data_IF_249880240585
#
_entry.id   IF_249880240585
#
_cell.length_a   1.000
_cell.length_b   1.000
_cell.length_c   1.000
_cell.angle_alpha   90.00
_cell.angle_beta   90.00
_cell.angle_gamma   90.00
#
_symmetry.space_group_name_H-M   'P 1'
#
loop_
_entity.id
_entity.type
_entity.pdbx_description
1 polymer ?
#
# COMPACT_ATOMS: atom_id res chain seq x y z
N UNK A 1 38.38 80.34 38.27
CA UNK A 1 38.28 80.04 37.05
C UNK A 1 37.27 78.76 37.28
N UNK A 2 35.91 78.76 36.81
CA UNK A 2 35.42 77.62 36.43
C UNK A 2 35.54 76.63 34.80
N UNK A 3 36.01 75.67 35.41
CA UNK A 3 36.11 74.67 34.32
C UNK A 3 34.38 74.18 34.14
N UNK A 4 34.00 74.35 32.82
CA UNK A 4 32.64 74.06 32.52
C UNK A 4 32.61 72.68 31.17
N UNK A 5 32.60 71.18 32.08
CA UNK A 5 32.48 70.00 31.55
C UNK A 5 31.32 70.00 31.23
N UNK A 6 31.06 70.16 29.84
CA UNK A 6 29.90 69.41 28.41
C UNK A 6 30.03 67.85 28.62
N UNK A 7 28.78 67.02 29.20
CA UNK A 7 28.43 65.97 29.11
C UNK A 7 28.01 65.72 27.34
N UNK A 8 28.63 64.62 26.78
CA UNK A 8 28.25 64.47 25.31
C UNK A 8 26.99 62.91 25.78
N UNK A 9 25.86 63.15 25.77
CA UNK A 9 24.62 62.33 25.48
C UNK A 9 24.51 61.27 24.46
N UNK A 10 25.32 60.03 24.15
CA UNK A 10 24.79 59.33 22.80
C UNK A 10 23.39 58.91 23.10
N UNK A 11 22.50 59.08 22.52
CA UNK A 11 21.17 58.32 22.04
C UNK A 11 21.67 57.19 21.05
N UNK A 12 21.71 56.02 21.46
CA UNK A 12 21.90 54.65 20.92
C UNK A 12 20.06 54.46 20.18
N UNK A 13 20.19 54.68 18.94
CA UNK A 13 18.90 54.33 18.39
C UNK A 13 19.31 52.58 17.87
N UNK A 14 18.77 51.72 18.72
CA UNK A 14 17.95 50.43 18.52
C UNK A 14 17.22 50.51 17.18
N UNK A 15 17.40 49.95 16.20
CA UNK A 15 16.56 49.68 15.54
C UNK A 15 16.08 47.97 15.29
N UNK A 16 14.87 47.85 16.11
CA UNK A 16 14.09 46.47 15.74
C UNK A 16 13.96 46.42 14.65
N UNK A 17 14.58 45.51 14.50
CA UNK A 17 14.42 44.68 12.80
C UNK A 17 13.10 43.61 13.12
N UNK A 18 11.86 44.36 12.80
CA UNK A 18 10.77 42.99 12.61
C UNK A 18 11.45 42.77 11.52
N UNK A 19 11.54 41.09 11.67
CA UNK A 19 11.75 40.22 10.59
C UNK A 19 10.15 39.96 10.54
N UNK A 20 9.73 39.91 9.38
CA UNK A 20 8.41 40.22 8.67
C UNK A 20 8.52 38.41 8.55
N UNK A 21 7.66 37.58 8.75
CA UNK A 21 7.20 36.40 8.35
C UNK A 21 6.65 36.46 6.80
N UNK A 22 8.02 36.10 5.69
CA UNK A 22 7.50 36.02 4.78
C UNK A 22 6.69 34.78 4.29
N UNK A 23 5.43 34.98 3.94
CA UNK A 23 4.43 33.58 3.99
C UNK A 23 5.32 32.93 2.84
N UNK A 24 5.44 31.63 3.33
CA UNK A 24 6.57 30.58 2.06
C UNK A 24 5.50 30.67 1.20
N UNK A 25 5.65 30.92 -0.23
CA UNK A 25 4.98 31.05 -1.64
C UNK A 25 4.48 29.84 -1.66
N UNK A 26 2.86 28.97 -1.92
CA UNK A 26 2.63 28.01 -2.36
C UNK A 26 3.05 27.34 -3.17
N UNK A 27 3.46 25.90 -3.15
CA UNK A 27 4.20 25.09 -4.37
C UNK A 27 3.32 24.97 -5.39
N UNK A 28 3.28 25.19 -6.10
CA UNK A 28 2.25 25.51 -7.97
C UNK A 28 3.40 24.59 -8.59
N UNK A 29 3.06 23.63 -8.72
CA UNK A 29 3.87 22.52 -9.53
C UNK A 29 3.70 23.58 -11.04
N UNK A 30 5.06 23.83 -11.87
CA UNK A 30 5.50 24.34 -13.06
C UNK A 30 5.55 23.81 -14.33
N UNK A 31 5.58 22.19 -13.95
CA UNK A 31 6.45 20.91 -14.98
C UNK A 31 5.65 19.80 -14.70
N UNK A 32 5.39 18.99 -15.59
CA UNK A 32 4.81 17.66 -15.31
C UNK A 32 5.09 17.17 -14.03
N UNK A 33 4.30 16.83 -13.68
CA UNK A 33 4.98 15.33 -12.54
C UNK A 33 4.72 13.91 -12.90
N UNK A 34 5.62 13.23 -12.12
CA UNK A 34 6.04 11.83 -12.51
C UNK A 34 5.44 10.68 -11.62
N UNK A 35 4.39 10.04 -11.34
CA UNK A 35 4.15 9.02 -10.90
C UNK A 35 4.86 7.42 -11.00
N UNK A 36 5.90 7.00 -10.09
CA UNK A 36 6.47 5.60 -10.54
C UNK A 36 5.70 4.67 -9.79
N UNK A 37 5.04 3.54 -10.73
CA UNK A 37 4.31 2.58 -10.30
C UNK A 37 5.18 1.24 -10.45
N UNK A 38 5.68 0.31 -9.08
CA UNK A 38 6.11 -0.58 -9.17
C UNK A 38 5.85 -1.68 -9.39
N UNK A 39 4.93 -2.12 -10.40
CA UNK A 39 3.92 -3.07 -10.82
C UNK A 39 3.97 -2.92 -12.04
N UNK A 40 3.52 -4.42 -12.83
CA UNK A 40 2.61 -4.11 -14.49
C UNK A 40 1.49 -3.39 -14.35
N UNK A 41 1.13 -2.99 -15.77
CA UNK A 41 0.11 -1.70 -15.96
C UNK A 41 -1.12 -2.48 -15.81
N UNK A 42 -1.78 -2.33 -15.44
CA UNK A 42 -3.91 -2.91 -15.13
C UNK A 42 -3.71 -3.43 -13.78
N UNK A 43 -2.61 -3.54 -12.52
CA UNK A 43 -2.89 -4.54 -11.08
C UNK A 43 -3.08 -3.02 -10.49
N UNK A 44 -3.49 -3.54 -9.23
CA UNK A 44 -4.38 -2.42 -8.47
C UNK A 44 -3.55 -1.15 -8.40
N UNK A 45 -2.25 -1.27 -8.16
CA UNK A 45 -1.56 0.00 -8.00
C UNK A 45 -1.95 0.81 -8.76
N UNK A 46 -1.45 0.42 -10.14
CA UNK A 46 -1.45 1.32 -11.45
C UNK A 46 -3.19 1.62 -11.31
N UNK A 47 -4.02 0.91 -11.25
CA UNK A 47 -5.66 1.41 -11.35
C UNK A 47 -5.86 2.01 -10.57
N UNK A 48 -5.71 2.20 -9.17
CA UNK A 48 -5.45 3.47 -8.49
C UNK A 48 -4.67 4.72 -8.73
N UNK A 49 -3.86 4.75 -8.84
CA UNK A 49 -2.98 5.96 -9.08
C UNK A 49 -3.73 6.73 -10.39
N UNK A 50 -3.74 6.11 -11.34
CA UNK A 50 -4.70 6.58 -12.60
C UNK A 50 -5.60 7.46 -12.37
N UNK A 51 -6.73 7.24 -11.63
CA UNK A 51 -7.66 7.48 -10.71
C UNK A 51 -7.50 8.83 -10.20
N UNK A 52 -6.71 8.83 -8.91
CA UNK A 52 -5.95 9.53 -8.11
C UNK A 52 -5.11 10.75 -9.14
N UNK A 53 -4.58 10.24 -10.13
CA UNK A 53 -3.94 11.14 -11.14
C UNK A 53 -4.48 11.92 -11.90
N UNK A 54 -5.51 11.21 -12.54
CA UNK A 54 -6.73 12.02 -12.99
C UNK A 54 -7.56 13.48 -12.58
N UNK A 55 -7.73 12.83 -11.42
CA UNK A 55 -8.78 14.15 -10.19
C UNK A 55 -7.46 14.86 -9.39
N UNK A 56 -6.34 14.36 -8.99
CA UNK A 56 -5.33 15.64 -8.67
C UNK A 56 -5.00 16.42 -9.68
N UNK A 57 -4.63 16.65 -11.30
CA UNK A 57 -4.40 16.92 -12.51
C UNK A 57 -5.69 17.94 -12.32
N UNK A 58 -6.34 17.79 -12.07
CA UNK A 58 -7.88 19.04 -12.48
C UNK A 58 -7.47 20.57 -11.13
N UNK A 59 -6.79 19.77 -9.80
CA UNK A 59 -6.45 20.46 -8.64
C UNK A 59 -5.20 21.38 -8.72
N UNK A 60 -4.11 20.50 -9.11
CA UNK A 60 -2.95 21.04 -9.34
C UNK A 60 -2.42 21.87 -10.63
N UNK A 61 -3.27 21.72 -11.70
CA UNK A 61 -3.51 22.23 -13.18
C UNK A 61 -2.09 21.78 -13.74
N UNK A 62 -1.76 20.59 -13.41
CA UNK A 62 -0.51 20.11 -14.22
C UNK A 62 -0.79 18.44 -14.49
N UNK A 63 -0.33 18.15 -15.68
CA UNK A 63 -0.05 16.46 -15.97
C UNK A 63 0.57 15.69 -14.55
N UNK A 64 -0.02 14.60 -14.42
CA UNK A 64 0.32 13.57 -13.70
C UNK A 64 0.84 12.07 -14.75
N UNK A 65 1.90 12.17 -15.00
CA UNK A 65 2.38 10.97 -15.80
C UNK A 65 2.83 9.73 -15.20
N UNK A 66 1.66 8.72 -15.19
CA UNK A 66 1.62 7.03 -14.60
C UNK A 66 2.81 6.27 -15.20
N UNK A 67 3.99 6.09 -14.69
CA UNK A 67 4.98 5.35 -15.13
C UNK A 67 4.80 4.09 -14.42
N UNK A 68 5.02 2.78 -15.08
CA UNK A 68 5.31 1.44 -14.88
C UNK A 68 6.79 1.26 -14.84
N UNK A 69 7.67 0.95 -13.47
CA UNK A 69 8.78 0.23 -13.51
C UNK A 69 8.22 -1.07 -12.65
N UNK A 70 8.46 -2.65 -13.40
CA UNK A 70 8.17 -3.14 -12.45
C UNK A 70 9.69 -4.21 -12.00
N UNK A 71 9.65 -5.01 -11.14
CA UNK A 71 10.84 -5.88 -10.78
C UNK A 71 11.31 -6.15 -9.27
N UNK A 72 11.72 -7.29 -9.08
CA UNK A 72 11.91 -7.77 -7.41
C UNK A 72 10.75 -6.96 -6.28
N UNK A 73 9.95 -7.55 -6.84
CA UNK A 73 8.32 -7.40 -5.95
C UNK A 73 8.37 -5.67 -5.86
N UNK A 74 8.58 -5.15 -6.75
CA UNK A 74 8.36 -3.06 -6.96
C UNK A 74 9.74 -2.72 -6.10
N UNK A 75 10.40 -3.28 -6.11
CA UNK A 75 11.65 -2.68 -5.01
C UNK A 75 12.68 -1.65 -5.83
N UNK A 76 12.57 -2.11 -7.34
CA UNK A 76 13.12 -1.57 -8.07
C UNK A 76 12.29 -0.20 -8.55
N UNK A 77 11.33 0.20 -8.82
CA UNK A 77 10.37 0.87 -9.06
C UNK A 77 10.33 2.43 -7.47
N UNK A 78 10.14 1.49 -6.62
CA UNK A 78 10.53 2.07 -5.59
C UNK A 78 11.97 3.21 -5.25
N UNK A 79 13.12 2.07 -5.49
CA UNK A 79 14.39 2.83 -5.46
C UNK A 79 14.26 4.08 -6.14
N UNK A 80 13.96 3.95 -7.63
CA UNK A 80 13.94 4.91 -8.86
C UNK A 80 13.19 6.10 -8.25
N UNK A 81 12.48 6.01 -7.49
CA UNK A 81 11.28 7.14 -6.93
C UNK A 81 12.01 7.97 -5.59
N UNK A 82 12.48 6.97 -4.48
CA UNK A 82 13.29 7.22 -3.91
C UNK A 82 14.50 8.17 -4.26
N UNK A 83 14.94 7.72 -4.61
CA UNK A 83 16.56 8.39 -5.33
C UNK A 83 16.11 9.69 -6.34
N UNK A 84 15.39 9.61 -6.60
CA UNK A 84 14.48 10.68 -7.50
C UNK A 84 15.08 12.47 -6.65
N UNK A 85 15.04 13.52 -7.48
CA UNK A 85 15.05 14.77 -6.68
C UNK A 85 13.85 15.14 -5.66
N UNK A 86 14.22 15.97 -4.24
CA UNK A 86 13.30 16.22 -3.21
C UNK A 86 12.51 17.31 -3.81
N UNK A 87 12.05 17.52 -5.14
CA UNK A 87 11.88 19.13 -5.81
C UNK A 87 10.23 18.53 -5.60
N UNK A 88 9.56 17.48 -5.11
CA UNK A 88 7.86 17.32 -5.46
C UNK A 88 7.58 16.88 -6.38
N UNK A 89 8.31 16.56 -7.51
CA UNK A 89 7.67 16.17 -8.91
C UNK A 89 8.11 14.58 -9.26
N UNK A 90 8.18 13.92 -8.42
CA UNK A 90 8.66 12.47 -8.54
C UNK A 90 8.14 11.61 -7.18
N UNK A 91 6.68 11.11 -7.29
CA UNK A 91 6.46 10.37 -6.52
C UNK A 91 6.13 8.98 -6.61
N UNK A 92 5.66 8.23 -5.77
CA UNK A 92 5.66 6.86 -6.22
C UNK A 92 4.03 6.64 -5.74
N UNK A 93 3.66 5.11 -6.35
CA UNK A 93 2.03 4.45 -5.74
C UNK A 93 2.57 3.12 -5.42
N UNK A 94 2.00 2.75 -4.54
CA UNK A 94 2.32 1.23 -3.85
C UNK A 94 1.44 0.71 -2.80
N UNK A 95 1.67 -0.81 -2.64
CA UNK A 95 1.07 -1.47 -1.65
C UNK A 95 1.61 -0.72 -0.30
N UNK A 96 1.34 -0.61 1.02
CA UNK A 96 1.51 -0.57 2.54
C UNK A 96 2.23 -1.74 2.80
N UNK A 97 1.66 -2.68 2.21
CA UNK A 97 1.89 -4.25 2.65
C UNK A 97 3.41 -4.75 2.16
N UNK A 98 3.04 -4.09 0.77
CA UNK A 98 4.85 -4.34 -0.31
C UNK A 98 5.81 -3.34 0.45
N UNK A 99 5.72 -1.86 1.17
CA UNK A 99 6.34 -1.00 1.41
C UNK A 99 7.53 -1.40 3.15
N UNK A 100 6.45 -1.97 3.20
CA UNK A 100 6.53 -2.22 5.25
C UNK A 100 7.30 -3.79 5.00
N UNK A 101 7.07 -4.61 4.26
CA UNK A 101 7.93 -5.73 4.13
C UNK A 101 9.25 -5.40 3.18
N UNK A 102 9.71 -4.51 2.33
CA UNK A 102 11.25 -4.67 1.68
C UNK A 102 12.09 -4.47 2.92
N UNK A 103 12.27 -4.02 4.19
CA UNK A 103 13.48 -4.13 4.97
C UNK A 103 13.91 -5.28 5.08
N UNK A 104 12.64 -6.00 5.64
CA UNK A 104 12.95 -7.51 6.56
C UNK A 104 13.17 -8.47 5.20
N UNK A 105 12.76 -8.36 3.96
CA UNK A 105 13.42 -8.85 2.93
C UNK A 105 15.10 -8.43 2.03
N UNK A 106 15.09 -7.33 2.40
CA UNK A 106 16.48 -7.07 1.82
C UNK A 106 16.56 -6.71 0.43
N UNK A 107 15.10 -6.39 0.04
CA UNK A 107 15.03 -4.99 -1.55
C UNK A 107 15.44 -3.65 -1.42
N UNK A 108 15.01 -3.30 0.22
CA UNK A 108 15.22 -1.84 0.18
C UNK A 108 15.74 -1.92 1.56
N UNK A 109 16.92 -0.62 1.58
CA UNK A 109 17.60 -0.28 2.68
C UNK A 109 16.73 0.71 4.19
N UNK A 110 15.30 1.32 2.80
CA UNK A 110 14.43 2.58 3.94
C UNK A 110 13.12 1.75 4.26
N UNK A 111 12.97 2.13 5.12
CA UNK A 111 11.11 1.65 6.05
C UNK A 111 10.49 2.55 5.07
N UNK A 112 8.96 2.25 5.60
CA UNK A 112 7.91 3.14 5.36
C UNK A 112 7.66 4.26 6.22
N UNK A 113 8.54 4.33 7.16
CA UNK A 113 9.21 5.96 7.84
C UNK A 113 9.89 6.61 7.43
N UNK A 114 10.09 6.01 5.92
CA UNK A 114 11.07 7.16 5.11
C UNK A 114 10.44 8.26 3.94
N UNK A 115 8.96 7.55 4.44
CA UNK A 115 8.11 8.20 3.06
C UNK A 115 6.69 8.84 4.01
N UNK A 116 6.28 10.21 3.09
CA UNK A 116 5.09 10.74 3.29
C UNK A 116 3.99 9.30 2.30
N UNK A 117 2.68 9.20 3.27
CA UNK A 117 2.18 8.56 2.62
C UNK A 117 0.37 8.92 2.84
N UNK A 118 -0.46 8.48 1.36
CA UNK A 118 -1.77 9.27 1.39
C UNK A 118 -2.20 7.69 1.17
N UNK A 119 -3.54 7.42 1.46
CA UNK A 119 -3.90 6.43 1.09
C UNK A 119 -5.15 6.44 1.05
N UNK A 120 -5.98 6.16 -0.72
CA UNK A 120 -7.47 6.49 -0.49
C UNK A 120 -7.95 5.38 -0.73
N UNK A 121 -7.72 3.92 -0.61
CA UNK A 121 -8.19 2.33 -1.20
C UNK A 121 -7.70 2.00 0.48
N UNK A 122 -8.62 0.91 0.88
CA UNK A 122 -7.90 -0.50 1.10
C UNK A 122 -8.93 -1.31 0.05
N UNK A 123 -7.91 -2.53 -0.22
CA UNK A 123 -7.94 -3.83 -0.61
C UNK A 123 -8.06 -4.93 0.29
N UNK A 124 -8.80 -5.87 0.82
CA UNK A 124 -8.96 -7.26 1.48
C UNK A 124 -8.24 -7.99 0.42
N UNK A 125 -7.46 -9.19 0.75
CA UNK A 125 -7.37 -10.55 0.26
C UNK A 125 -8.60 -11.24 -0.13
N UNK A 126 -8.45 -11.74 -0.82
CA UNK A 126 -9.64 -13.39 -1.26
C UNK A 126 -8.80 -13.94 -1.58
N UNK A 127 -9.35 -15.31 -1.07
CA UNK A 127 -8.75 -16.73 -0.65
C UNK A 127 -9.80 -17.26 -1.80
N UNK A 128 -9.44 -17.04 -3.13
CA UNK A 128 -9.72 -18.07 -4.36
C UNK A 128 -9.66 -19.25 -4.61
N UNK A 129 -10.06 -20.26 -5.32
CA UNK A 129 -9.41 -21.26 -5.92
C UNK A 129 -10.14 -21.95 -7.40
N UNK A 130 -9.75 -22.35 -8.50
CA UNK A 130 -10.07 -22.29 -9.46
C UNK A 130 -11.80 -23.12 -9.41
N UNK A 131 -12.33 -22.78 -10.19
CA UNK A 131 -13.82 -22.79 -10.46
C UNK A 131 -14.37 -24.50 -10.06
N UNK A 132 -13.70 -25.46 -10.67
CA UNK A 132 -13.83 -26.76 -10.30
C UNK A 132 -12.94 -27.28 -9.12
N UNK A 133 -12.58 -26.92 -8.21
CA UNK A 133 -11.69 -27.18 -6.98
C UNK A 133 -12.81 -27.79 -5.93
N UNK A 134 -12.41 -28.83 -5.20
CA UNK A 134 -13.28 -29.75 -4.55
C UNK A 134 -13.53 -28.91 -3.12
N UNK A 135 -12.67 -27.65 -2.56
CA UNK A 135 -13.25 -26.92 -1.51
C UNK A 135 -13.95 -26.21 -1.48
N UNK A 136 -15.22 -25.95 -0.52
CA UNK A 136 -16.61 -25.56 -0.78
C UNK A 136 -16.07 -23.96 0.00
N UNK A 137 -15.45 -24.42 1.55
CA UNK A 137 -15.03 -23.04 1.99
C UNK A 137 -13.22 -23.33 2.71
N UNK A 138 -12.75 -22.02 3.21
CA UNK A 138 -11.73 -22.04 4.28
C UNK A 138 -11.08 -23.47 4.77
N UNK A 139 -12.55 -24.25 5.28
CA UNK A 139 -12.17 -25.45 6.43
C UNK A 139 -12.05 -26.62 5.45
N UNK A 140 -12.81 -26.60 4.25
CA UNK A 140 -12.25 -27.63 3.38
C UNK A 140 -10.99 -27.65 2.89
N UNK A 141 -10.65 -26.60 2.22
CA UNK A 141 -9.22 -26.12 2.01
C UNK A 141 -8.18 -26.20 2.56
N UNK A 142 -8.50 -25.81 4.09
CA UNK A 142 -7.67 -26.38 5.38
C UNK A 142 -6.77 -28.34 5.39
N UNK A 143 -8.38 -28.82 4.98
CA UNK A 143 -8.30 -30.00 5.44
C UNK A 143 -7.21 -30.69 4.21
N UNK A 144 -7.98 -30.75 2.91
CA UNK A 144 -7.16 -31.13 1.50
C UNK A 144 -5.47 -29.97 2.02
N UNK A 145 -5.14 -29.09 2.51
CA UNK A 145 -3.96 -28.70 2.21
C UNK A 145 -3.11 -29.84 3.64
N UNK A 146 -3.60 -30.00 4.64
CA UNK A 146 -2.86 -31.21 5.57
C UNK A 146 -3.22 -32.81 4.76
N UNK A 147 -4.30 -33.03 4.29
CA UNK A 147 -4.14 -34.24 3.39
C UNK A 147 -2.79 -34.13 2.37
N UNK A 148 -2.27 -33.53 1.81
CA UNK A 148 -1.41 -33.15 0.54
C UNK A 148 -0.31 -31.97 0.89
N UNK A 149 0.74 -32.37 2.01
CA UNK A 149 1.17 -30.73 2.81
C UNK A 149 2.24 -31.13 1.61
N UNK A 150 2.25 -29.08 1.47
CA UNK A 150 3.31 -28.95 0.29
C UNK A 150 2.81 -29.00 -1.10
N UNK A 151 2.03 -29.52 -1.15
CA UNK A 151 1.86 -30.30 -2.98
C UNK A 151 0.54 -29.18 -3.31
N UNK A 152 -0.59 -28.42 -2.15
CA UNK A 152 -1.35 -27.59 -3.35
C UNK A 152 -0.22 -26.12 -3.49
N UNK A 153 -0.95 -25.49 -4.55
CA UNK A 153 -0.33 -24.45 -5.49
C UNK A 153 -0.92 -22.87 -5.12
N UNK A 154 0.02 -22.19 -4.40
CA UNK A 154 -1.08 -21.31 -3.75
C UNK A 154 0.17 -19.68 -4.88
N UNK A 155 -1.13 -19.26 -5.82
CA UNK A 155 -0.10 -18.11 -6.33
C UNK A 155 -0.61 -16.53 -5.79
N UNK A 156 0.69 -16.23 -5.49
CA UNK A 156 0.35 -14.73 -5.46
C UNK A 156 1.54 -13.84 -6.02
N UNK A 157 1.32 -12.22 -6.24
CA UNK A 157 1.68 -11.13 -7.08
C UNK A 157 3.61 -11.39 -6.67
N UNK A 158 3.83 -12.45 -5.89
CA UNK A 158 5.61 -12.79 -5.63
C UNK A 158 5.54 -12.35 -4.23
N UNK A 159 7.09 -12.52 -3.65
CA UNK A 159 7.37 -12.32 -2.42
C UNK A 159 7.24 -11.20 -1.70
N UNK A 160 6.73 -11.24 -0.58
CA UNK A 160 6.65 -9.29 0.21
C UNK A 160 5.69 -9.04 -0.41
N UNK A 161 4.41 -9.33 -1.78
CA UNK A 161 3.42 -8.63 -1.82
C UNK A 161 2.31 -9.25 -0.79
N UNK A 162 1.03 -8.36 -0.97
CA UNK A 162 -0.15 -8.56 0.14
C UNK A 162 -0.56 -10.21 -0.19
N UNK A 163 -0.88 -10.97 -1.31
CA UNK A 163 -1.01 -12.11 -1.28
C UNK A 163 0.04 -12.94 -0.64
N UNK A 164 1.15 -12.92 -1.12
CA UNK A 164 1.96 -13.34 -0.31
C UNK A 164 2.16 -13.57 1.37
N UNK A 165 1.91 -12.46 1.95
CA UNK A 165 1.75 -12.09 3.20
C UNK A 165 0.02 -12.77 4.05
N UNK A 166 -1.07 -12.42 3.17
CA UNK A 166 -2.31 -13.26 3.25
C UNK A 166 -1.85 -14.84 3.48
N UNK A 167 -1.07 -15.64 2.82
CA UNK A 167 -0.45 -17.07 2.60
C UNK A 167 0.00 -16.90 3.53
N UNK A 168 1.13 -16.35 4.11
CA UNK A 168 1.99 -16.44 5.49
C UNK A 168 1.14 -16.57 6.65
N UNK A 169 0.21 -15.75 6.83
CA UNK A 169 -0.78 -15.43 7.90
C UNK A 169 -1.79 -16.81 7.61
N UNK A 170 -2.01 -16.86 6.66
CA UNK A 170 -2.90 -18.26 6.74
C UNK A 170 -2.42 -19.73 7.13
N UNK A 171 -1.02 -19.63 6.64
CA UNK A 171 -0.64 -20.79 7.33
C UNK A 171 -0.16 -21.07 8.60
N UNK A 172 0.20 -19.81 9.39
CA UNK A 172 0.59 -19.48 10.68
C UNK A 172 -0.88 -19.65 11.51
N UNK A 173 -1.82 -19.15 11.19
CA UNK A 173 -3.27 -19.69 11.76
C UNK A 173 -3.72 -20.75 11.58
N UNK A 174 -3.46 -22.00 10.39
CA UNK A 174 -4.39 -23.37 9.87
C UNK A 174 -2.90 -23.94 10.47
N UNK A 175 -1.80 -24.09 10.27
CA UNK A 175 -0.88 -24.66 10.20
C UNK A 175 -0.50 -25.67 8.93
N UNK A 176 -0.92 -25.14 8.07
CA UNK A 176 -1.12 -25.70 6.83
C UNK A 176 0.69 -25.27 6.32
N UNK A 177 0.66 -26.58 5.11
CA UNK A 177 2.09 -25.99 4.18
C UNK A 177 1.47 -26.53 2.90
N UNK A 178 2.21 -25.26 1.85
CA UNK A 178 1.78 -25.36 0.30
C UNK A 178 3.04 -24.83 -0.19
N UNK A 179 2.40 -25.16 -1.78
CA UNK A 179 3.77 -24.63 -2.60
C UNK A 179 3.91 -23.19 -2.81
N UNK A 180 4.31 -22.41 -2.16
CA UNK A 180 3.95 -20.72 -3.13
C UNK A 180 4.76 -20.30 -4.03
N UNK A 181 3.80 -20.22 -5.24
CA UNK A 181 4.26 -19.90 -6.49
C UNK A 181 4.01 -18.30 -6.99
N UNK A 182 5.04 -17.33 -6.36
CA UNK A 182 5.21 -16.14 -6.86
C UNK A 182 5.47 -15.91 -8.39
N UNK A 183 4.27 -15.10 -8.82
CA UNK A 183 4.31 -14.06 -10.63
C UNK A 183 4.83 -12.88 -10.14
N UNK A 184 4.64 -12.43 -11.81
CA UNK A 184 5.08 -10.87 -11.17
C UNK A 184 4.58 -9.43 -11.15
N UNK A 185 3.14 -9.99 -10.50
CA UNK A 185 1.98 -9.06 -10.16
C UNK A 185 0.69 -9.57 -10.42
N UNK A 186 -0.59 -8.99 -9.28
CA UNK A 186 -1.41 -9.73 -9.14
C UNK A 186 -2.11 -10.34 -10.18
N UNK A 187 -2.64 -9.70 -11.31
CA UNK A 187 -3.07 -10.36 -12.39
C UNK A 187 -2.83 -11.52 -12.51
N UNK A 188 -1.22 -11.68 -13.48
CA UNK A 188 -0.78 -12.39 -13.45
C UNK A 188 -0.61 -13.70 -12.85
N UNK A 189 -1.01 -13.55 -11.19
CA UNK A 189 -1.55 -14.73 -10.85
C UNK A 189 -2.52 -15.38 -10.36
N UNK A 190 -3.61 -14.20 -10.81
CA UNK A 190 -5.25 -14.36 -10.53
C UNK A 190 -5.09 -15.59 -12.28
N UNK A 191 -4.85 -14.93 -12.91
CA UNK A 191 -4.76 -15.57 -14.31
C UNK A 191 -4.36 -17.45 -14.27
N UNK A 192 -2.74 -17.43 -13.95
CA UNK A 192 -2.15 -18.35 -13.46
C UNK A 192 -2.66 -19.66 -12.68
N UNK A 193 -3.98 -18.72 -11.83
CA UNK A 193 -5.06 -19.54 -11.19
C UNK A 193 -6.56 -20.01 -11.93
N UNK A 194 -6.61 -19.07 -12.97
CA UNK A 194 -8.19 -19.38 -13.88
C UNK A 194 -7.48 -20.25 -14.85
N UNK A 195 -6.54 -20.44 -15.52
CA UNK A 195 -5.79 -21.31 -16.44
C UNK A 195 -5.37 -23.12 -16.04
N UNK A 196 -5.58 -23.11 -14.40
CA UNK A 196 -5.12 -23.92 -12.98
C UNK A 196 -3.88 -24.51 -13.35
N UNK A 197 -3.02 -23.27 -13.85
CA UNK A 197 -1.54 -24.02 -13.42
C UNK A 197 -1.28 -23.45 -11.94
N UNK A 198 -2.03 -23.06 -11.20
CA UNK A 198 -2.02 -22.72 -9.57
C UNK A 198 -3.50 -23.68 -9.22
N UNK A 199 -3.60 -23.77 -7.96
CA UNK A 199 -5.15 -23.80 -7.31
C UNK A 199 -5.77 -22.98 -6.38
N UNK A 200 -4.71 -22.19 -5.88
CA UNK A 200 -5.12 -21.47 -5.10
C UNK A 200 -4.78 -20.27 -5.51
N UNK A 201 -5.63 -18.84 -5.62
CA UNK A 201 -4.95 -17.73 -5.28
C UNK A 201 -5.38 -17.11 -4.25
N UNK A 202 -4.33 -16.18 -3.60
CA UNK A 202 -4.73 -15.44 -2.09
C UNK A 202 -4.50 -14.08 -2.99
N UNK A 203 -5.07 -13.30 -3.31
CA UNK A 203 -4.31 -12.22 -3.79
C UNK A 203 -6.13 -11.22 -3.60
N UNK A 204 -5.43 -9.59 -3.75
CA UNK A 204 -6.89 -8.39 -3.83
C UNK A 204 -7.74 -8.93 -4.61
N UNK A 205 -8.30 -8.33 -3.63
CA UNK A 205 -10.15 -8.50 -4.05
C UNK A 205 -10.02 -7.72 -5.40
N UNK A 206 -9.33 -6.54 -5.19
CA UNK A 206 -9.92 -5.69 -6.78
C UNK A 206 -9.07 -6.27 -7.99
N UNK A 207 -8.31 -7.62 -8.18
CA UNK A 207 -7.50 -8.33 -8.81
C UNK A 207 -8.10 -9.62 -9.41
N UNK A 208 -9.49 -10.02 -8.42
CA UNK A 208 -10.25 -11.19 -8.27
C UNK A 208 -11.65 -11.20 -8.92
N UNK A 209 -12.13 -9.55 -8.33
CA UNK A 209 -13.16 -9.42 -8.24
C UNK A 209 -13.86 -9.62 -9.83
N UNK A 210 -13.31 -9.26 -11.26
CA UNK A 210 -13.69 -9.60 -12.23
C UNK A 210 -13.85 -11.04 -13.07
N UNK A 211 -12.84 -12.21 -12.66
CA UNK A 211 -12.76 -13.34 -12.46
C UNK A 211 -14.19 -14.06 -11.85
N UNK A 212 -14.05 -13.53 -10.50
CA UNK A 212 -15.44 -14.37 -9.78
C UNK A 212 -16.51 -13.91 -10.16
N UNK A 213 -16.91 -12.56 -10.75
CA UNK A 213 -18.03 -12.46 -11.45
C UNK A 213 -17.88 -13.31 -12.54
N UNK A 214 -17.44 -13.10 -13.09
CA UNK A 214 -17.23 -14.33 -14.60
C UNK A 214 -17.22 -15.72 -13.98
N UNK A 215 -17.06 -16.04 -13.06
CA UNK A 215 -17.48 -17.22 -12.37
C UNK A 215 -16.01 -18.49 -12.72
N UNK A 216 -14.83 -17.82 -13.22
CA UNK A 216 -13.67 -18.37 -13.36
C UNK A 216 -13.03 -18.97 -12.21
N UNK A 217 -13.11 -17.85 -10.57
CA UNK A 217 -12.86 -18.69 -9.55
C UNK A 217 -14.03 -18.38 -8.71
N UNK A 218 -13.66 -19.66 -7.75
CA UNK A 218 -14.27 -19.54 -6.82
C UNK A 218 -13.87 -18.62 -4.99
N UNK A 219 -14.18 -17.80 -5.04
CA UNK A 219 -14.01 -17.17 -3.63
C UNK A 219 -14.57 -18.16 -2.56
N UNK A 220 -13.53 -18.59 -1.57
CA UNK A 220 -13.92 -18.94 -0.42
C UNK A 220 -13.86 -18.28 0.95
N UNK A 221 -13.48 -17.04 0.91
CA UNK A 221 -13.55 -16.22 2.23
C UNK A 221 -12.50 -15.06 1.78
N UNK A 222 -12.81 -13.86 2.30
CA UNK A 222 -11.87 -12.71 2.28
C UNK A 222 -11.39 -12.52 3.75
N UNK A 223 -10.32 -11.87 3.48
CA UNK A 223 -9.52 -11.47 4.94
C UNK A 223 -9.97 -9.97 5.74
N UNK A 224 -10.77 -9.91 5.45
CA UNK A 224 -11.87 -8.36 6.18
C UNK A 224 -12.18 -9.18 7.24
N UNK A 225 -12.71 -8.10 8.13
CA UNK A 225 -13.60 -8.08 9.30
C UNK A 225 -15.34 -8.29 8.62
N UNK A 226 -15.34 -8.04 7.82
CA UNK A 226 -16.55 -7.95 7.20
C UNK A 226 -17.10 -8.55 5.98
N UNK A 227 -18.18 -9.51 5.39
CA UNK A 227 -18.72 -9.91 4.03
C UNK A 227 -18.50 -8.80 3.24
N UNK A 228 -18.21 -9.03 1.84
CA UNK A 228 -17.72 -8.41 0.53
C UNK A 228 -18.53 -8.66 -0.13
N UNK A 229 -19.81 -8.03 -0.93
CA UNK A 229 -20.72 -8.34 -1.88
C UNK A 229 -19.77 -7.90 -3.15
N UNK A 230 -19.86 -9.21 -3.69
CA UNK A 230 -19.60 -8.93 -5.24
C UNK A 230 -20.43 -9.03 -6.04
N UNK A 231 -20.69 -7.90 -6.71
CA UNK A 231 -21.98 -7.55 -7.75
C UNK A 231 -22.04 -8.80 -8.85
N UNK A 232 -23.28 -9.17 -9.24
CA UNK A 232 -23.01 -10.34 -10.19
C UNK A 232 -22.57 -11.75 -9.06
N UNK A 233 -22.23 -12.16 -8.11
CA UNK A 233 -22.04 -12.94 -7.81
C UNK A 233 -22.38 -12.92 -6.36
N UNK A 234 -22.71 -12.47 -5.57
CA UNK A 234 -22.88 -12.59 -3.94
C UNK A 234 -22.19 -11.90 -3.08
N UNK A 235 -22.15 -12.50 -1.54
CA UNK A 235 -21.21 -11.94 -0.55
C UNK A 235 -20.12 -13.39 -0.26
N UNK A 236 -19.03 -13.01 -0.13
CA UNK A 236 -18.14 -13.43 -0.05
C UNK A 236 -17.37 -13.54 1.30
N UNK A 237 -18.08 -14.16 2.08
CA UNK A 237 -17.94 -14.30 4.10
C UNK A 237 -16.54 -13.74 4.15
N UNK A 238 -15.90 -13.54 5.43
CA UNK A 238 -15.15 -13.39 6.38
C UNK A 238 -14.09 -14.35 6.76
N UNK A 239 -13.06 -14.79 6.84
CA UNK A 239 -12.29 -15.83 7.42
C UNK A 239 -12.40 -15.81 8.56
N UNK A 240 -12.58 -14.68 8.92
CA UNK A 240 -13.37 -14.88 10.73
C UNK A 240 -14.22 -15.59 11.10
N UNK A 241 -15.29 -15.90 9.98
CA UNK A 241 -15.85 -17.10 10.41
C UNK A 241 -15.57 -18.36 10.91
N UNK A 242 -14.43 -18.82 9.96
CA UNK A 242 -13.50 -20.05 10.90
C UNK A 242 -13.10 -20.11 11.69
N UNK A 243 -11.99 -18.66 11.72
CA UNK A 243 -10.94 -18.82 12.14
C UNK A 243 -10.97 -17.39 12.87
N UNK A 244 -11.57 -17.30 14.28
CA UNK A 244 -11.58 -16.23 14.28
C UNK A 244 -10.13 -14.86 14.79
N UNK A 245 -9.15 -16.10 15.09
CA UNK A 245 -8.00 -15.16 15.07
C UNK A 245 -7.72 -14.70 13.93
N UNK A 246 -7.76 -14.96 13.57
CA UNK A 246 -7.29 -14.38 11.95
C UNK A 246 -7.43 -12.59 11.61
N UNK A 247 -6.01 -12.03 11.26
CA UNK A 247 -5.85 -11.36 11.85
C UNK A 247 -6.23 -10.46 10.31
N UNK A 248 -6.62 -9.30 9.75
CA UNK A 248 -6.99 -8.42 8.94
C UNK A 248 -5.44 -8.38 8.25
N UNK A 249 -5.85 -8.81 6.63
CA UNK A 249 -4.73 -8.43 5.93
C UNK A 249 -5.53 -8.08 4.56
N UNK A 250 -4.85 -7.55 3.72
CA UNK A 250 -4.78 -6.31 2.40
C UNK A 250 -4.12 -5.56 2.45
N UNK A 251 -3.97 -4.96 1.60
CA UNK A 251 -3.50 -3.37 1.66
C UNK A 251 -3.93 -2.37 1.23
N UNK A 252 -3.31 -1.07 1.44
CA UNK A 252 -4.05 0.09 1.92
C UNK A 252 -3.26 0.59 0.28
N UNK A 253 -3.81 1.54 -0.27
CA UNK A 253 -3.33 2.04 -1.89
C UNK A 253 -3.67 3.40 -2.02
N UNK A 254 -2.60 4.26 -2.14
CA UNK A 254 -2.78 5.72 -2.72
C UNK A 254 -1.39 6.44 -3.27
N UNK A 255 -0.85 7.69 -2.39
CA UNK A 255 0.10 8.45 -3.29
C UNK A 255 1.11 8.26 -2.07
N UNK A 256 2.36 8.82 -2.49
CA UNK A 256 3.78 8.62 -1.65
C UNK A 256 4.83 9.32 -2.03
N UNK A 257 5.61 10.35 -0.84
CA UNK A 257 7.09 10.91 -1.91
C UNK A 257 7.94 10.94 -0.64
N UNK A 258 9.02 10.60 -0.77
CA UNK A 258 9.90 10.79 0.21
C UNK A 258 10.02 11.67 1.44
N UNK A 259 9.87 11.87 2.79
CA UNK A 259 9.54 12.26 3.75
C UNK A 259 10.58 13.97 3.76
N UNK A 260 11.85 14.10 3.00
CA UNK A 260 12.18 14.92 2.80
C UNK A 260 12.00 15.83 1.92
N UNK A 261 11.08 15.62 0.99
CA UNK A 261 10.18 16.82 0.35
C UNK A 261 9.85 17.80 0.66
N UNK A 262 10.06 19.24 0.18
CA UNK A 262 9.36 20.32 1.62
C UNK A 262 7.95 20.51 1.42
N UNK A 263 7.84 20.93 2.74
CA UNK A 263 6.48 20.94 3.85
C UNK A 263 5.20 21.85 2.55
N UNK A 264 5.54 22.79 1.66
CA UNK A 264 4.71 23.74 0.66
C UNK A 264 4.15 22.55 -0.12
N UNK A 265 4.84 21.39 -0.74
CA UNK A 265 4.89 20.55 -1.97
C UNK A 265 3.97 19.60 -1.19
N UNK A 266 4.20 18.82 0.09
CA UNK A 266 3.47 17.91 0.91
C UNK A 266 2.28 18.76 1.24
N UNK A 267 2.66 19.36 1.36
CA UNK A 267 0.79 20.36 1.48
C UNK A 267 -0.33 20.85 0.61
N UNK A 268 0.46 20.86 -0.93
CA UNK A 268 -0.02 21.18 -2.02
C UNK A 268 -0.36 19.62 -2.70
N UNK A 269 0.14 18.47 -2.70
CA UNK A 269 -0.18 17.28 -2.82
C UNK A 269 -1.23 16.73 -1.82
N UNK A 270 -1.23 16.86 -0.39
CA UNK A 270 -2.10 16.50 -0.01
C UNK A 270 -3.67 17.28 0.04
N UNK A 271 -3.65 18.50 -0.39
CA UNK A 271 -4.67 19.01 -0.83
C UNK A 271 -5.47 18.59 -1.79
N UNK A 272 -4.78 18.10 -3.13
CA UNK A 272 -5.25 17.74 -4.37
C UNK A 272 -5.68 16.53 -4.49
N UNK A 273 -4.89 15.61 -3.48
CA UNK A 273 -5.24 14.18 -2.85
C UNK A 273 -6.89 13.95 -2.19
N UNK A 274 -7.04 15.01 -0.98
CA UNK A 274 -7.92 14.95 -0.47
C UNK A 274 -9.11 15.07 -1.96
N UNK A 275 -9.26 15.93 -2.49
CA UNK A 275 -10.15 15.98 -3.49
C UNK A 275 -10.22 14.73 -4.16
N UNK A 276 -9.46 14.19 -5.06
CA UNK A 276 -9.02 13.20 -5.78
C UNK A 276 -9.68 11.82 -4.98
N UNK A 277 -9.66 11.53 -3.59
CA UNK A 277 -9.78 10.13 -2.71
C UNK A 277 -10.99 10.70 -2.28
N UNK A 278 -12.12 11.74 -2.61
CA UNK A 278 -13.23 11.56 -2.60
C UNK A 278 -14.33 11.76 -3.87
N UNK A 279 -13.43 11.85 -4.68
CA UNK A 279 -14.17 11.76 -6.28
C UNK A 279 -15.30 10.60 -6.20
N UNK A 280 -16.09 11.24 -7.70
CA UNK A 280 -17.26 9.97 -8.14
C UNK A 280 -16.66 8.96 -8.57
N UNK A 281 -15.52 9.49 -9.39
CA UNK A 281 -15.12 8.22 -10.07
C UNK A 281 -13.98 7.26 -9.11
N UNK A 282 -13.44 7.60 -7.77
CA UNK A 282 -13.13 6.66 -6.90
C UNK A 282 -14.42 5.74 -6.40
N UNK A 283 -15.19 6.52 -5.84
CA UNK A 283 -16.65 5.84 -5.62
C UNK A 283 -16.57 4.65 -6.14
N UNK A 284 -17.00 5.04 -7.39
CA UNK A 284 -17.52 4.11 -8.56
C UNK A 284 -16.69 3.03 -8.85
N UNK A 285 -15.30 3.29 -8.74
CA UNK A 285 -14.17 2.54 -8.87
C UNK A 285 -13.95 1.42 -8.01
N UNK A 286 -14.36 1.61 -6.45
CA UNK A 286 -14.54 0.98 -5.07
C UNK A 286 -15.57 0.24 -5.14
N UNK A 287 -16.62 0.18 -5.99
CA UNK A 287 -17.56 -0.56 -5.61
C UNK A 287 -17.77 -1.52 -6.75
N UNK A 288 -17.27 -1.10 -8.06
CA UNK A 288 -16.59 -2.15 -9.03
C UNK A 288 -15.60 -3.41 -8.79
N UNK A 289 -14.60 -2.60 -8.03
CA UNK A 289 -13.84 -3.52 -7.65
C UNK A 289 -13.56 -3.94 -6.49
N UNK A 290 -14.83 -3.65 -5.29
CA UNK A 290 -15.01 -4.54 -3.97
C UNK A 290 -13.71 -4.13 -3.27
N UNK A 291 -13.54 -3.18 -3.21
CA UNK A 291 -12.60 -2.06 -2.00
C UNK A 291 -13.19 -1.36 -1.25
N UNK A 292 -12.04 -0.81 -0.65
CA UNK A 292 -12.61 -0.25 0.81
C UNK A 292 -12.66 1.56 0.30
N UNK A 293 -13.43 2.37 0.33
CA UNK A 293 -12.28 4.10 0.59
C UNK A 293 -12.08 4.40 1.96
N UNK A 294 -11.20 4.94 2.24
CA UNK A 294 -10.37 5.17 2.69
C UNK A 294 -9.77 6.96 3.50
N UNK A 295 -9.53 7.86 3.62
CA UNK A 295 -8.81 8.90 3.63
C UNK A 295 -7.67 8.98 4.17
N UNK A 296 -6.82 7.90 4.53
CA UNK A 296 -5.87 8.31 5.55
C UNK A 296 -4.66 9.22 4.98
N UNK A 297 -4.34 9.82 5.79
CA UNK A 297 -3.49 11.03 5.58
C UNK A 297 -2.12 11.24 6.05
N UNK A 298 -1.06 11.29 5.92
CA UNK A 298 0.55 11.69 6.36
C UNK A 298 0.55 10.72 7.75
N UNK A 299 0.36 11.64 9.21
CA UNK A 299 0.62 10.92 10.39
C UNK A 299 -1.01 9.57 10.28
N UNK A 300 -1.74 9.54 10.03
CA UNK A 300 -3.13 8.25 10.36
C UNK A 300 -1.97 7.28 9.06
N UNK A 301 -2.11 7.90 7.93
CA UNK A 301 -0.98 7.03 7.00
C UNK A 301 -0.22 6.12 7.75
N UNK A 302 0.57 6.42 8.34
CA UNK A 302 2.07 6.13 8.87
C UNK A 302 1.47 5.16 10.07
N UNK A 303 0.51 6.03 10.64
CA UNK A 303 0.27 4.74 11.77
C UNK A 303 -0.37 3.76 11.46
N UNK A 304 -0.98 3.78 10.02
CA UNK A 304 -1.65 2.54 9.74
C UNK A 304 -0.56 1.49 8.69
N UNK A 305 0.89 2.12 7.83
CA UNK A 305 1.70 1.63 7.99
C UNK A 305 2.11 0.85 8.95
N UNK A 306 2.25 1.77 10.02
CA UNK A 306 3.10 0.76 11.25
C UNK A 306 2.52 -0.27 11.84
N UNK A 307 0.77 -0.12 11.71
CA UNK A 307 0.50 -1.22 12.37
C UNK A 307 0.24 -2.86 11.41
N UNK A 308 0.42 -2.19 10.01
CA UNK A 308 0.72 -3.26 8.51
C UNK A 308 2.16 -3.79 9.33
N UNK A 309 2.89 -2.92 9.35
CA UNK A 309 4.03 -3.32 9.63
C UNK A 309 4.60 -4.66 10.73
N UNK A 310 3.84 -4.12 12.31
CA UNK A 310 3.72 -4.64 13.29
C UNK A 310 3.27 -6.34 13.10
N UNK A 311 2.74 -6.64 12.17
CA UNK A 311 2.13 -7.76 11.96
C UNK A 311 2.46 -8.83 10.95
N UNK A 312 2.33 -7.94 9.51
CA UNK A 312 2.81 -8.20 8.06
C UNK A 312 4.44 -9.33 8.48
N UNK A 313 5.28 -8.04 8.70
CA UNK A 313 7.21 -8.38 8.62
C UNK A 313 7.33 -9.10 9.86
N UNK A 314 6.59 -9.47 11.19
CA UNK A 314 6.60 -10.27 11.78
C UNK A 314 6.17 -12.14 11.15
N UNK A 315 4.92 -11.88 10.31
CA UNK A 315 4.99 -13.15 10.24
C UNK A 315 5.18 -13.99 9.33
N UNK A 316 6.44 -13.19 8.24
CA UNK A 316 7.18 -13.12 7.33
C UNK A 316 8.20 -13.78 7.96
N UNK A 317 9.19 -13.11 9.28
CA UNK A 317 10.13 -13.31 9.65
C UNK A 317 9.60 -14.71 10.80
N UNK A 318 8.82 -14.96 11.47
CA UNK A 318 8.09 -16.15 12.00
C UNK A 318 8.51 -17.38 10.87
N UNK A 319 8.13 -17.05 10.02
CA UNK A 319 7.41 -18.30 9.21
C UNK A 319 9.08 -18.70 7.90
N UNK A 320 9.77 -18.10 8.33
CA UNK A 320 11.40 -18.30 7.53
C UNK A 320 11.02 -17.43 6.19
N UNK A 321 10.12 -16.76 5.92
CA UNK A 321 9.68 -16.01 4.56
C UNK A 321 10.83 -14.65 4.78
N UNK A 322 10.77 -13.88 5.60
CA UNK A 322 11.90 -12.84 5.69
C UNK A 322 13.28 -13.54 6.65
N UNK A 323 14.16 -12.87 6.09
CA UNK A 323 15.63 -13.21 6.65
C UNK A 323 16.44 -12.62 8.08
N UNK A 324 15.79 -10.98 7.82
CA UNK A 324 16.01 -9.82 8.88
C UNK A 324 15.37 -9.81 9.66
N UNK A 325 15.78 -9.95 10.93
CA UNK A 325 14.31 -9.49 12.04
C UNK A 325 13.62 -8.00 11.88
N UNK A 326 12.43 -7.71 12.01
CA UNK A 326 11.73 -6.70 12.11
C UNK A 326 11.68 -5.96 13.21
N UNK A 327 12.70 -6.70 14.36
CA UNK A 327 13.36 -5.79 15.49
C UNK A 327 14.46 -5.09 14.93
N UNK A 328 15.52 -5.01 13.82
CA UNK A 328 16.33 -4.59 13.58
C UNK A 328 15.78 -2.81 13.06
N UNK A 329 14.54 -3.21 12.90
CA UNK A 329 13.80 -1.34 11.81
C UNK A 329 12.87 -0.69 13.41
N UNK A 330 13.44 -1.29 14.67
CA UNK A 330 12.39 -0.55 15.41
C UNK A 330 10.94 -1.14 14.84
N UNK A 331 10.77 -2.32 14.16
CA UNK A 331 8.77 -2.40 14.37
C UNK A 331 8.67 -3.52 15.18
N UNK A 332 7.46 -3.13 16.46
CA UNK A 332 7.10 -3.66 17.30
C UNK A 332 6.17 -5.12 16.79
N UNK A 333 6.40 -6.20 17.68
CA UNK A 333 5.65 -7.10 17.36
C UNK A 333 4.03 -6.72 17.78
N UNK A 334 2.86 -6.82 16.77
CA UNK A 334 1.53 -6.45 16.79
C UNK A 334 1.21 -7.61 17.92
N UNK A 335 -0.48 -7.05 18.64
CA UNK A 335 -0.70 -8.05 18.90
C UNK A 335 -1.49 -9.34 18.48
N UNK A 336 -1.42 -10.36 18.33
CA UNK A 336 -2.06 -11.40 17.87
C UNK A 336 -3.60 -11.30 17.90
#
# INVERSE_FOLDING_TARGET
MKRRTWGLVLLSLTTMVVAGSVPAADWKPTKPITVIVPWPAGGSTDLTVRILASEMEKVLGQRIAVVNTPGASGSIGMKNAYDAPRDGYTWSSNSDTAVVNYPVLDLMKTTHRDWIHWYALFSPSIISVTADYPAKDPADLVRIMKEKPGQVAVASAGVGSSGHTALEVFKSVTGTAVRHVPYSGGNPAVVATVSGESNVVMQLSMEQADMIRAKKLKPLANTSNRPLNVSGYGEVQPITKWYPAFPLTGSHFGIMVPKDVSKEAVDAIGKAFDVAARSDALKKFADEKVVFLVNLKEAEALAMADETASITTWVLYDNGAAKISPAQFNIPRGKR
#
